data_IF_217879818856
#
_entry.id   IF_217879818856
#
_cell.length_a   1.000
_cell.length_b   1.000
_cell.length_c   1.000
_cell.angle_alpha   90.00
_cell.angle_beta   90.00
_cell.angle_gamma   90.00
#
_symmetry.space_group_name_H-M   'P 1'
#
loop_
_entity.id
_entity.type
_entity.pdbx_description
1 polymer ?
#
# COMPACT_ATOMS: atom_id res chain seq x y z
N UNK A 1 3.82 15.10 27.20
CA UNK A 1 2.89 15.32 27.01
C UNK A 1 2.34 15.02 25.42
N UNK A 2 1.48 14.29 25.33
CA UNK A 2 0.63 14.05 24.02
C UNK A 2 -0.12 14.96 23.53
N UNK A 3 0.57 15.84 22.69
CA UNK A 3 -0.25 16.56 21.76
C UNK A 3 -1.42 15.78 20.87
N UNK A 4 -2.16 15.17 20.98
CA UNK A 4 -2.74 14.35 20.29
C UNK A 4 -3.41 15.75 19.62
N UNK A 5 -3.36 15.74 17.89
CA UNK A 5 -3.96 16.44 17.13
C UNK A 5 -5.39 16.43 16.95
N UNK A 6 -6.00 17.25 17.50
CA UNK A 6 -7.51 17.36 17.94
C UNK A 6 -7.84 17.50 16.55
N UNK A 7 -7.52 18.18 15.62
CA UNK A 7 -8.09 18.17 14.14
C UNK A 7 -7.87 16.89 13.15
N UNK A 8 -6.88 16.05 14.06
CA UNK A 8 -7.04 14.83 12.89
C UNK A 8 -8.13 13.79 13.11
N UNK A 9 -8.75 14.30 14.48
CA UNK A 9 -9.79 12.71 14.59
C UNK A 9 -10.86 13.89 14.64
N UNK A 10 -11.16 14.92 14.30
CA UNK A 10 -12.27 15.70 14.29
C UNK A 10 -13.69 14.82 13.46
N UNK A 11 -12.73 14.63 12.34
CA UNK A 11 -14.17 13.19 11.40
C UNK A 11 -13.46 11.92 11.69
N UNK A 12 -14.54 11.63 11.72
CA UNK A 12 -14.59 10.00 12.27
C UNK A 12 -14.07 9.07 11.12
N UNK A 13 -14.18 9.43 9.95
CA UNK A 13 -13.77 9.15 8.70
C UNK A 13 -12.48 8.94 8.34
N UNK A 14 -11.39 9.48 9.09
CA UNK A 14 -10.05 9.87 8.52
C UNK A 14 -8.91 8.66 9.17
N UNK A 15 -8.43 7.62 8.34
CA UNK A 15 -7.35 7.27 8.58
C UNK A 15 -5.73 7.65 8.26
N UNK A 16 -4.88 7.88 9.57
CA UNK A 16 -4.40 8.53 9.38
C UNK A 16 -2.76 7.45 9.75
N UNK A 17 -2.56 6.93 8.15
CA UNK A 17 -0.79 6.17 7.37
C UNK A 17 -0.24 6.70 8.63
N UNK A 18 0.48 5.55 9.23
CA UNK A 18 2.06 6.06 9.79
C UNK A 18 3.21 5.34 9.40
N UNK A 19 4.12 5.89 8.64
CA UNK A 19 5.08 5.76 7.92
C UNK A 19 5.59 4.30 8.61
N UNK A 20 6.20 3.26 7.73
CA UNK A 20 6.92 2.18 8.62
C UNK A 20 8.24 2.04 7.62
N UNK A 21 8.82 1.80 8.62
CA UNK A 21 10.51 1.50 8.02
C UNK A 21 11.11 0.13 8.22
N UNK A 22 12.06 -0.28 7.92
CA UNK A 22 12.67 -1.56 8.27
C UNK A 22 14.31 -0.88 7.95
N UNK A 23 15.05 -1.79 8.53
CA UNK A 23 16.43 -1.66 8.55
C UNK A 23 17.10 -2.93 6.95
N UNK A 24 17.50 -2.04 6.18
CA UNK A 24 18.04 -2.47 4.90
C UNK A 24 18.14 -3.92 4.87
N UNK A 25 19.72 -3.99 5.23
CA UNK A 25 21.06 -5.46 5.70
C UNK A 25 20.47 -5.72 7.34
N UNK A 26 20.28 -6.68 7.50
CA UNK A 26 20.36 -8.14 9.05
C UNK A 26 21.27 -9.14 8.38
N UNK A 27 21.73 -9.10 7.35
CA UNK A 27 22.55 -10.82 7.41
C UNK A 27 23.42 -11.05 8.00
N UNK A 28 23.72 -9.99 8.97
CA UNK A 28 24.66 -10.36 10.60
C UNK A 28 23.78 -11.56 11.48
N UNK A 29 21.86 -11.18 11.72
CA UNK A 29 21.30 -11.83 11.96
C UNK A 29 21.06 -13.51 11.23
N UNK A 30 21.05 -13.37 9.92
CA UNK A 30 21.07 -14.50 8.87
C UNK A 30 22.04 -15.50 8.74
N UNK A 31 23.31 -15.46 9.69
CA UNK A 31 24.41 -15.79 9.84
C UNK A 31 23.94 -17.69 10.41
N UNK A 32 23.02 -17.05 11.51
CA UNK A 32 22.44 -18.29 11.94
C UNK A 32 21.33 -19.28 10.94
N UNK A 33 22.04 -20.37 10.69
CA UNK A 33 20.66 -21.32 10.12
C UNK A 33 19.21 -21.49 10.27
N UNK A 34 18.37 -21.63 9.73
CA UNK A 34 16.85 -21.66 10.17
C UNK A 34 16.85 -23.14 11.42
N UNK A 35 17.91 -24.01 11.64
CA UNK A 35 17.58 -24.77 12.22
C UNK A 35 17.93 -24.63 13.98
N UNK A 36 18.63 -23.28 14.21
CA UNK A 36 18.90 -22.43 15.80
C UNK A 36 18.27 -21.02 14.87
N UNK A 37 17.30 -21.47 15.27
CA UNK A 37 15.76 -20.43 15.27
C UNK A 37 15.94 -19.05 16.64
N UNK A 38 16.38 -20.02 17.32
CA UNK A 38 16.75 -19.30 19.08
C UNK A 38 17.72 -18.54 18.65
N UNK A 39 18.68 -18.58 18.37
CA UNK A 39 20.13 -17.68 18.22
C UNK A 39 19.70 -16.47 16.81
N UNK A 40 18.79 -16.91 16.05
CA UNK A 40 18.24 -15.88 14.70
C UNK A 40 17.31 -14.99 15.82
N UNK A 41 16.68 -15.34 16.63
CA UNK A 41 15.64 -14.54 17.01
C UNK A 41 16.29 -13.92 17.90
N UNK A 42 17.39 -13.97 18.86
CA UNK A 42 17.74 -13.73 20.50
C UNK A 42 18.86 -12.14 19.32
N UNK A 43 19.68 -12.33 18.16
CA UNK A 43 20.25 -11.69 17.38
C UNK A 43 18.74 -9.91 16.72
N UNK A 44 17.76 -10.67 16.33
CA UNK A 44 17.01 -9.76 15.62
C UNK A 44 16.36 -8.95 16.91
N UNK A 45 16.13 -9.79 18.12
CA UNK A 45 15.67 -8.98 19.44
C UNK A 45 16.64 -8.01 19.59
N UNK A 46 17.76 -8.45 20.13
CA UNK A 46 19.16 -7.63 20.23
C UNK A 46 18.79 -6.04 19.62
N UNK A 47 18.95 -6.14 18.12
CA UNK A 47 18.58 -4.93 17.07
C UNK A 47 17.38 -4.01 17.59
N UNK A 48 16.59 -4.79 18.08
CA UNK A 48 15.01 -4.37 18.31
C UNK A 48 15.42 -3.14 19.66
N UNK A 49 16.21 -4.10 20.15
CA UNK A 49 16.61 -2.68 21.60
C UNK A 49 17.61 -2.09 21.28
N UNK A 50 19.09 -2.22 20.80
CA UNK A 50 19.78 -1.29 20.66
C UNK A 50 19.97 -0.47 19.22
N UNK A 51 19.78 -1.01 18.24
CA UNK A 51 19.15 -0.03 16.86
C UNK A 51 18.50 0.18 16.15
N UNK A 52 17.38 0.12 16.77
CA UNK A 52 16.17 0.59 16.53
C UNK A 52 15.34 2.23 17.04
N UNK A 53 15.39 3.16 15.57
CA UNK A 53 15.26 3.87 16.01
C UNK A 53 13.97 4.47 17.04
N UNK A 54 14.48 5.48 17.82
CA UNK A 54 13.55 6.16 18.84
C UNK A 54 13.30 7.14 18.47
N UNK A 55 13.40 8.24 18.32
CA UNK A 55 13.26 9.84 17.28
C UNK A 55 12.97 9.75 15.95
N UNK A 56 11.85 10.83 15.55
CA UNK A 56 11.78 11.14 13.89
C UNK A 56 13.48 11.20 13.60
N UNK A 57 14.03 11.80 14.21
CA UNK A 57 15.20 12.21 13.80
C UNK A 57 16.32 11.06 13.09
N UNK A 58 16.46 10.36 14.35
CA UNK A 58 16.71 8.80 14.29
C UNK A 58 16.44 7.87 12.84
N UNK A 59 15.36 8.25 12.63
CA UNK A 59 14.59 7.37 11.70
C UNK A 59 14.99 8.16 10.13
N UNK A 60 15.29 9.81 10.20
CA UNK A 60 15.72 10.78 9.32
C UNK A 60 16.94 10.41 8.75
N UNK A 61 18.08 10.65 9.90
CA UNK A 61 19.64 10.27 9.46
C UNK A 61 19.52 9.07 9.11
N UNK A 62 18.61 7.82 9.57
CA UNK A 62 19.63 6.45 9.42
C UNK A 62 18.36 5.86 7.50
N UNK A 63 17.41 6.90 7.61
CA UNK A 63 16.70 6.81 5.74
C UNK A 63 17.67 7.67 5.07
N UNK A 64 18.76 8.76 5.39
CA UNK A 64 19.12 9.50 4.82
C UNK A 64 20.61 8.57 4.19
N UNK A 65 21.45 8.03 5.25
CA UNK A 65 22.33 7.13 5.21
C UNK A 65 22.25 6.02 4.40
N UNK A 66 20.60 5.51 3.92
CA UNK A 66 20.44 4.16 3.40
C UNK A 66 20.54 2.89 4.23
N UNK A 67 20.78 2.97 5.41
CA UNK A 67 20.36 1.97 6.81
C UNK A 67 18.62 1.60 6.83
N UNK A 68 18.00 2.62 7.09
CA UNK A 68 16.63 2.43 6.91
C UNK A 68 16.04 2.62 5.63
N UNK A 69 15.46 1.57 4.92
CA UNK A 69 14.34 1.53 4.02
C UNK A 69 13.01 1.92 4.53
N UNK A 70 11.96 1.79 3.07
CA UNK A 70 10.15 1.36 3.06
C UNK A 70 10.51 0.31 3.62
N UNK A 71 9.52 -0.05 4.51
CA UNK A 71 9.26 -1.30 4.78
C UNK A 71 8.37 -2.26 3.83
N UNK A 72 9.12 -3.54 3.54
CA UNK A 72 8.67 -4.02 2.24
C UNK A 72 9.01 -3.78 1.00
N UNK A 73 10.19 -2.78 1.02
CA UNK A 73 10.81 -1.84 0.11
C UNK A 73 10.96 -3.03 -1.43
N UNK A 74 11.16 -4.16 -1.58
CA UNK A 74 11.11 -5.16 -2.40
C UNK A 74 9.72 -5.32 -2.75
N UNK A 75 8.26 -5.00 -2.31
CA UNK A 75 7.13 -5.15 -2.76
C UNK A 75 6.58 -3.36 -2.55
N UNK A 76 7.05 -2.77 -3.57
CA UNK A 76 6.84 -1.54 -3.33
C UNK A 76 5.60 -0.48 -3.28
N UNK A 77 4.25 -1.23 -4.13
CA UNK A 77 3.16 -1.24 -4.04
C UNK A 77 2.29 -1.47 -2.78
N UNK A 78 2.99 -2.13 -2.02
CA UNK A 78 1.93 -2.03 -0.53
C UNK A 78 2.54 -0.94 0.07
N UNK A 79 3.64 0.01 0.22
CA UNK A 79 3.49 1.10 0.72
C UNK A 79 4.50 2.59 0.52
N UNK A 80 4.18 2.59 -1.28
CA UNK A 80 4.70 3.55 -1.83
C UNK A 80 4.08 4.47 -1.99
N UNK A 81 2.75 4.91 -1.57
CA UNK A 81 1.85 5.66 -1.58
C UNK A 81 1.90 7.06 -0.59
N UNK A 82 2.34 6.28 0.62
CA UNK A 82 2.94 7.30 1.64
C UNK A 82 3.75 8.13 1.02
N UNK A 83 4.67 7.75 -0.13
CA UNK A 83 5.78 8.98 0.08
C UNK A 83 6.76 9.26 0.78
N UNK A 84 7.68 8.23 1.33
CA UNK A 84 9.19 8.53 2.14
C UNK A 84 9.97 9.48 1.79
N UNK A 85 9.97 9.54 0.59
CA UNK A 85 11.21 10.78 0.09
C UNK A 85 10.62 12.11 0.58
N UNK A 86 9.35 12.32 0.57
CA UNK A 86 8.64 13.54 0.78
C UNK A 86 8.03 13.73 2.51
N UNK A 87 8.84 13.02 3.48
CA UNK A 87 8.64 12.86 4.56
C UNK A 87 9.44 13.54 5.21
N UNK A 88 10.55 13.92 4.63
CA UNK A 88 11.44 14.54 5.07
C UNK A 88 11.80 15.89 4.36
N UNK A 89 11.18 16.44 3.12
CA UNK A 89 10.59 17.69 2.69
C UNK A 89 9.51 18.17 3.52
N UNK A 90 10.63 19.11 4.37
CA UNK A 90 9.65 20.64 5.55
C UNK A 90 8.86 19.55 6.40
N UNK A 91 9.36 19.16 7.51
CA UNK A 91 8.64 18.46 8.00
C UNK A 91 8.01 19.25 9.13
N UNK A 92 6.70 19.30 8.65
CA UNK A 92 5.91 20.32 9.39
C UNK A 92 5.39 19.18 10.32
N UNK A 93 5.31 19.14 11.73
CA UNK A 93 4.75 17.90 13.04
C UNK A 93 3.77 18.11 12.77
N UNK A 94 3.20 19.30 12.60
CA UNK A 94 1.23 19.54 12.57
C UNK A 94 0.94 19.40 11.71
N UNK A 95 1.13 19.65 10.07
CA UNK A 95 0.44 19.35 8.96
C UNK A 95 0.33 17.67 8.44
N UNK A 96 -0.79 17.38 8.93
CA UNK A 96 -1.44 15.83 8.08
C UNK A 96 -1.40 16.32 6.50
N UNK A 97 -0.07 15.44 6.14
CA UNK A 97 -0.38 15.30 4.15
C UNK A 97 -1.92 14.40 4.08
N UNK A 98 -3.08 15.02 3.24
CA UNK A 98 -3.95 14.66 2.94
C UNK A 98 -3.37 13.66 1.63
N UNK A 99 -4.01 12.60 1.23
CA UNK A 99 -3.76 12.03 -0.24
C UNK A 99 -5.34 12.28 -0.90
N UNK A 100 -3.82 12.57 -1.91
CA UNK A 100 -5.23 12.77 -3.36
C UNK A 100 -5.95 11.83 -4.24
N UNK A 101 -4.70 10.83 -4.05
CA UNK A 101 -5.25 9.14 -4.39
C UNK A 101 -4.36 8.43 -3.67
N UNK A 102 -4.44 6.83 -4.15
CA UNK A 102 -4.15 5.89 -3.69
C UNK A 102 -3.03 5.44 -4.72
N UNK A 103 -1.98 5.22 -4.86
CA UNK A 103 -1.23 5.09 -6.24
C UNK A 103 -1.06 3.50 -6.56
N UNK A 104 -1.44 2.48 -5.56
CA UNK A 104 -1.83 0.91 -5.86
C UNK A 104 -2.50 0.31 -4.94
N UNK A 105 -3.72 -0.69 -5.44
CA UNK A 105 -4.87 -1.23 -5.07
C UNK A 105 -4.01 -2.30 -3.96
N UNK A 106 -3.15 -2.15 -3.95
CA UNK A 106 -2.16 -3.15 -3.03
C UNK A 106 -2.14 -2.51 -1.67
N UNK A 107 -1.66 -1.17 -1.54
CA UNK A 107 -1.87 -0.55 -0.51
C UNK A 107 -2.13 -0.80 0.92
N UNK A 108 -1.36 -1.56 2.05
CA UNK A 108 -1.80 -2.25 2.83
C UNK A 108 -0.73 -1.60 4.11
N UNK A 109 -1.05 0.08 4.22
CA UNK A 109 -0.45 0.74 5.60
C UNK A 109 -0.66 0.43 7.59
N UNK A 110 0.05 0.69 7.80
CA UNK A 110 -0.50 0.75 9.04
C UNK A 110 -1.39 1.99 9.74
N UNK A 111 -2.63 2.08 10.06
CA UNK A 111 -3.16 3.42 10.07
C UNK A 111 -3.57 3.20 11.32
N UNK A 112 -3.64 4.74 12.24
CA UNK A 112 -4.33 4.93 13.58
C UNK A 112 -5.61 5.62 12.78
N UNK A 113 -6.90 5.24 13.09
CA UNK A 113 -8.05 5.68 13.04
C UNK A 113 -8.93 5.58 14.31
N UNK A 114 -10.20 7.00 14.48
CA UNK A 114 -10.66 7.21 15.58
C UNK A 114 -11.87 6.05 15.80
N UNK A 115 -12.25 5.02 16.74
CA UNK A 115 -12.91 3.82 17.07
C UNK A 115 -14.06 4.32 16.58
N UNK A 116 -15.53 4.12 15.80
CA UNK A 116 -16.52 4.18 15.49
C UNK A 116 -17.29 3.55 14.68
N UNK A 117 -18.51 3.22 14.88
CA UNK A 117 -19.66 2.21 13.86
C UNK A 117 -19.25 2.40 12.48
N UNK A 118 -18.27 2.94 12.43
CA UNK A 118 -18.11 2.96 10.79
C UNK A 118 -17.08 2.02 10.18
N UNK A 119 -16.34 1.91 11.33
CA UNK A 119 -15.21 0.78 11.37
C UNK A 119 -15.71 -0.60 10.89
N UNK A 120 -15.82 -0.93 9.43
CA UNK A 120 -16.04 -2.22 9.50
C UNK A 120 -15.16 -3.44 9.94
N UNK A 121 -15.55 -4.92 10.37
CA UNK A 121 -14.93 -6.09 10.66
C UNK A 121 -13.85 -6.05 9.59
N UNK A 122 -13.22 -7.12 9.59
CA UNK A 122 -12.29 -7.70 8.77
C UNK A 122 -13.51 -9.08 7.90
N UNK A 123 -13.58 -8.91 6.60
CA UNK A 123 -14.04 -9.83 6.15
C UNK A 123 -13.36 -11.33 6.03
N UNK A 124 -14.45 -12.26 6.84
CA UNK A 124 -14.33 -13.92 6.72
C UNK A 124 -13.24 -14.49 5.64
N UNK A 125 -13.72 -14.32 4.66
CA UNK A 125 -12.86 -14.93 3.32
C UNK A 125 -11.47 -14.49 3.65
N UNK A 126 -11.20 -13.71 4.25
CA UNK A 126 -10.02 -13.18 4.42
C UNK A 126 -9.39 -14.04 5.67
N UNK A 127 -9.17 -15.27 6.13
CA UNK A 127 -8.77 -15.64 7.33
C UNK A 127 -7.39 -16.77 6.54
N UNK A 128 -6.38 -16.86 7.86
CA UNK A 128 -4.75 -17.16 7.54
C UNK A 128 -4.00 -15.84 7.49
N UNK A 129 -3.51 -16.51 6.86
CA UNK A 129 -2.15 -15.09 5.81
C UNK A 129 -2.53 -13.86 4.90
N UNK A 130 -2.00 -13.07 5.32
CA UNK A 130 -2.51 -12.06 4.20
C UNK A 130 -3.63 -11.19 3.60
N UNK A 131 -3.16 -10.20 2.83
CA UNK A 131 -4.49 -9.47 1.72
C UNK A 131 -5.46 -9.00 3.22
N UNK A 132 -5.86 -9.43 4.48
CA UNK A 132 -6.79 -8.72 5.16
C UNK A 132 -6.77 -7.09 5.32
N UNK A 133 -5.54 -6.79 5.31
CA UNK A 133 -5.19 -5.55 5.62
C UNK A 133 -5.74 -4.72 4.35
N UNK A 134 -5.49 -5.32 2.74
CA UNK A 134 -5.96 -4.54 1.70
C UNK A 134 -7.37 -4.40 1.68
N UNK A 135 -8.12 -5.45 2.09
CA UNK A 135 -9.49 -5.84 1.74
C UNK A 135 -9.99 -5.11 2.68
N UNK A 136 -9.85 -4.35 4.19
CA UNK A 136 -10.13 -3.90 5.20
C UNK A 136 -9.51 -2.11 4.79
N UNK A 137 -8.99 -2.03 4.14
CA UNK A 137 -8.47 -0.34 3.53
C UNK A 137 -9.12 -0.34 2.63
N UNK A 138 -9.69 -1.10 1.53
CA UNK A 138 -10.42 -0.91 0.40
C UNK A 138 -11.95 -0.70 1.04
N UNK A 139 -12.48 -1.53 1.83
CA UNK A 139 -13.55 -1.20 2.64
C UNK A 139 -14.08 0.40 2.97
N UNK A 140 -12.80 0.46 3.93
CA UNK A 140 -12.95 1.96 4.37
C UNK A 140 -13.13 2.87 3.53
N UNK A 141 -12.03 3.14 3.02
CA UNK A 141 -11.78 3.56 1.02
C UNK A 141 -13.55 4.24 0.54
N UNK A 142 -14.11 2.78 0.12
CA UNK A 142 -15.62 2.84 -0.48
C UNK A 142 -16.66 3.24 0.51
N UNK A 143 -16.50 3.67 2.17
CA UNK A 143 -17.16 3.90 2.83
C UNK A 143 -16.85 5.66 3.30
N UNK A 144 -15.91 6.34 2.17
CA UNK A 144 -15.40 7.81 2.54
C UNK A 144 -14.36 7.80 3.52
N UNK A 145 -13.80 6.51 3.54
CA UNK A 145 -12.44 7.32 4.68
C UNK A 145 -11.75 7.97 4.05
N UNK A 146 -10.89 9.44 4.30
CA UNK A 146 -9.89 9.84 4.06
C UNK A 146 -8.58 9.39 4.14
N UNK A 147 -7.33 9.36 3.71
CA UNK A 147 -6.35 8.89 4.28
C UNK A 147 -5.38 10.11 4.14
N UNK A 148 -4.33 10.10 5.45
CA UNK A 148 -3.27 10.96 5.61
C UNK A 148 -2.48 10.51 6.10
N UNK A 149 -0.81 11.15 6.18
CA UNK A 149 0.16 10.66 6.81
C UNK A 149 0.31 10.74 8.22
N UNK A 150 0.46 10.47 8.92
CA UNK A 150 0.89 10.86 10.46
C UNK A 150 1.94 11.65 10.36
N UNK A 151 2.05 12.95 10.57
CA UNK A 151 2.96 13.34 10.97
C UNK A 151 4.22 13.59 12.82
N UNK A 152 5.52 13.21 12.35
CA UNK A 152 6.28 13.34 13.80
C UNK A 152 5.98 12.02 14.09
N UNK A 153 5.68 10.92 13.63
CA UNK A 153 4.98 9.50 13.94
C UNK A 153 5.86 8.20 12.58
N UNK A 154 6.38 7.34 13.20
CA UNK A 154 6.95 6.70 12.53
C UNK A 154 6.31 4.81 13.06
N UNK A 155 6.71 3.91 12.50
CA UNK A 155 6.75 2.76 13.00
C UNK A 155 8.16 1.83 12.32
N UNK A 156 8.69 1.12 13.43
CA UNK A 156 10.15 0.50 12.65
C UNK A 156 9.45 -0.78 13.06
N UNK A 157 9.36 -1.83 11.83
CA UNK A 157 9.24 -3.34 11.42
C UNK A 157 10.96 -3.90 11.85
N UNK A 158 11.06 -4.80 13.09
CA UNK A 158 12.32 -5.62 13.01
C UNK A 158 11.75 -6.86 12.48
N UNK A 159 13.15 -7.43 11.23
CA UNK A 159 12.74 -8.57 11.02
C UNK A 159 12.42 -9.74 11.93
N UNK A 160 11.72 -10.34 11.66
CA UNK A 160 11.34 -11.48 12.37
C UNK A 160 11.05 -13.10 11.80
N UNK A 161 11.38 -14.40 12.40
CA UNK A 161 11.09 -15.37 11.70
C UNK A 161 9.56 -15.43 10.95
N UNK A 162 9.81 -16.60 9.52
CA UNK A 162 8.21 -16.21 9.06
C UNK A 162 7.62 -17.13 9.75
N UNK A 163 5.98 -16.79 9.80
CA UNK A 163 5.25 -17.85 10.71
C UNK A 163 4.80 -18.87 9.82
N UNK A 164 4.30 -19.98 10.80
CA UNK A 164 3.69 -21.20 10.07
C UNK A 164 2.55 -20.66 9.41
N UNK A 165 1.72 -19.79 9.63
CA UNK A 165 0.24 -19.10 8.74
C UNK A 165 1.03 -18.66 7.07
N UNK A 166 2.29 -17.75 7.57
CA UNK A 166 3.05 -17.22 5.93
C UNK A 166 3.64 -18.66 5.05
N UNK A 167 4.18 -19.65 6.01
CA UNK A 167 4.63 -20.72 5.11
C UNK A 167 3.42 -21.74 5.03
N UNK A 168 2.64 -21.79 4.96
CA UNK A 168 1.18 -22.15 4.53
C UNK A 168 0.81 -21.72 3.44
N UNK A 169 0.67 -20.15 3.99
CA UNK A 169 -0.04 -18.89 2.23
C UNK A 169 1.25 -19.51 1.55
N UNK A 170 2.71 -19.46 1.82
CA UNK A 170 3.63 -19.31 0.65
C UNK A 170 2.92 -20.74 -0.17
N UNK A 171 3.47 -22.02 0.53
CA UNK A 171 2.49 -22.80 -0.18
C UNK A 171 1.55 -23.66 -0.72
N UNK A 172 0.46 -22.92 -0.50
CA UNK A 172 -0.65 -22.29 -1.24
C UNK A 172 -0.62 -21.78 -2.60
N UNK A 173 0.40 -20.71 -2.88
CA UNK A 173 0.72 -20.27 -3.81
C UNK A 173 1.13 -20.82 -4.74
N UNK A 174 2.41 -21.30 -4.54
CA UNK A 174 3.23 -22.42 -5.28
C UNK A 174 2.41 -23.78 -5.73
N UNK A 175 1.42 -24.02 -5.06
CA UNK A 175 0.77 -25.73 -5.62
C UNK A 175 -0.60 -25.17 -6.80
N UNK A 176 -0.64 -23.71 -6.71
CA UNK A 176 -1.76 -23.65 -7.76
C UNK A 176 -1.08 -23.08 -9.09
N UNK A 177 -0.25 -23.66 -9.86
CA UNK A 177 0.61 -23.47 -10.49
C UNK A 177 -0.41 -22.23 -12.16
N UNK A 178 -0.96 -21.62 -11.50
CA UNK A 178 -1.54 -20.08 -12.55
C UNK A 178 -1.27 -18.91 -12.08
N UNK A 179 -0.20 -17.92 -12.57
CA UNK A 179 0.34 -16.99 -11.33
C UNK A 179 0.08 -15.91 -12.08
N UNK A 180 -1.41 -15.94 -11.64
CA UNK A 180 -2.06 -14.61 -11.21
C UNK A 180 -2.27 -14.14 -10.18
N UNK A 181 -1.93 -15.27 -9.14
CA UNK A 181 -2.13 -15.18 -7.63
C UNK A 181 -3.58 -15.16 -7.43
N UNK A 182 -4.23 -16.33 -6.77
CA UNK A 182 -5.58 -16.56 -6.52
C UNK A 182 -6.58 -15.75 -5.63
N UNK A 183 -5.12 -14.98 -4.56
CA UNK A 183 -5.72 -14.32 -3.27
C UNK A 183 -6.18 -12.50 -4.12
N UNK A 184 -5.31 -12.13 -5.49
CA UNK A 184 -5.87 -11.25 -5.72
C UNK A 184 -7.46 -10.80 -6.36
N UNK A 185 -7.26 -12.07 -7.26
CA UNK A 185 -8.53 -12.25 -7.63
C UNK A 185 -9.81 -12.22 -6.85
N UNK A 186 -9.72 -12.68 -5.29
CA UNK A 186 -10.23 -12.70 -4.77
C UNK A 186 -10.56 -11.05 -3.50
N UNK A 187 -9.44 -10.00 -3.70
CA UNK A 187 -9.57 -8.84 -3.46
C UNK A 187 -10.72 -8.47 -4.22
N UNK A 188 -10.18 -8.51 -6.26
CA UNK A 188 -11.16 -7.99 -6.77
C UNK A 188 -12.69 -8.38 -6.81
N UNK A 189 -12.68 -9.71 -6.60
CA UNK A 189 -13.91 -10.28 -6.78
C UNK A 189 -15.20 -9.55 -5.37
N UNK A 190 -13.92 -9.44 -4.28
CA UNK A 190 -14.27 -8.46 -2.88
C UNK A 190 -15.08 -6.68 -3.71
N UNK A 191 -14.11 -6.26 -4.23
CA UNK A 191 -14.32 -5.13 -4.48
C UNK A 191 -15.26 -4.53 -5.73
N UNK A 192 -15.57 -5.64 -6.18
CA UNK A 192 -17.01 -5.68 -7.08
C UNK A 192 -17.89 -5.84 -6.14
N UNK A 193 -17.96 -6.70 -5.38
CA UNK A 193 -19.30 -6.52 -4.66
C UNK A 193 -19.72 -5.71 -3.42
N UNK A 194 -18.07 -5.20 -3.19
CA UNK A 194 -17.83 -3.72 -2.25
C UNK A 194 -18.97 -2.97 -3.59
N UNK A 195 -18.52 -2.53 -4.22
CA UNK A 195 -19.11 -1.50 -5.45
C UNK A 195 -21.00 -1.63 -5.20
N UNK A 196 -21.24 -2.97 -5.35
CA UNK A 196 -22.68 -3.13 -5.70
C UNK A 196 -23.81 -2.87 -4.09
N UNK A 197 -22.38 -3.06 -3.20
CA UNK A 197 -23.08 -3.36 -1.73
C UNK A 197 -23.03 -1.73 -1.61
N UNK A 198 -21.86 -0.53 -1.75
CA UNK A 198 -21.94 0.35 -0.93
C UNK A 198 -21.67 1.88 -1.77
N UNK A 199 -22.78 1.68 -3.54
CA UNK A 199 -23.04 2.24 -4.38
C UNK A 199 -24.00 3.52 -3.89
N UNK A 200 -24.82 2.56 -2.81
CA UNK A 200 -25.82 3.73 -2.50
C UNK A 200 -25.21 4.35 -1.04
N UNK A 201 -24.48 4.12 -0.56
CA UNK A 201 -24.36 4.43 0.76
C UNK A 201 -24.03 6.22 1.02
N UNK A 202 -24.89 6.67 1.75
CA UNK A 202 -24.66 8.36 1.57
C UNK A 202 -23.60 8.53 2.48
N UNK A 203 -22.37 9.38 1.38
CA UNK A 203 -20.93 9.92 1.35
C UNK A 203 -21.25 11.46 2.54
N UNK A 204 -22.66 11.32 2.89
CA UNK A 204 -22.54 13.13 3.98
C UNK A 204 -21.71 14.00 3.11
N UNK A 205 -21.79 14.10 1.93
CA UNK A 205 -20.36 15.26 1.28
C UNK A 205 -19.27 14.51 0.72
N UNK A 206 -18.92 13.68 1.25
CA UNK A 206 -17.29 13.18 1.36
C UNK A 206 -16.88 12.34 -0.14
N UNK A 207 -15.78 12.59 -0.23
CA UNK A 207 -15.66 12.17 -1.39
C UNK A 207 -14.60 10.97 -1.41
N UNK A 208 -14.60 9.96 -2.21
CA UNK A 208 -13.75 8.54 -2.23
C UNK A 208 -12.57 9.18 -2.60
N UNK A 209 -11.19 9.11 -2.09
CA UNK A 209 -9.86 8.78 -2.05
C UNK A 209 -9.79 7.62 -3.76
N UNK A 210 -9.42 8.42 -4.71
CA UNK A 210 -8.98 7.70 -6.08
C UNK A 210 -8.15 6.75 -6.05
N UNK A 211 -7.94 5.70 -7.00
CA UNK A 211 -6.96 5.01 -7.48
C UNK A 211 -5.99 6.20 -8.28
N UNK A 212 -4.58 6.63 -8.22
CA UNK A 212 -3.97 7.05 -8.77
C UNK A 212 -3.50 7.22 -10.58
N UNK A 213 -3.84 7.72 -11.46
CA UNK A 213 -3.96 7.36 -12.64
C UNK A 213 -2.31 7.36 -13.05
N UNK A 214 -2.58 5.68 -14.29
CA UNK A 214 -0.89 5.26 -14.65
C UNK A 214 -0.34 6.58 -14.63
N UNK A 215 0.79 6.22 -14.62
CA UNK A 215 1.81 7.57 -14.86
C UNK A 215 1.78 7.83 -16.74
N UNK A 216 1.95 8.69 -17.10
CA UNK A 216 1.49 9.56 -18.52
C UNK A 216 2.51 8.70 -19.74
N UNK A 217 3.33 7.82 -19.11
CA UNK A 217 4.37 7.15 -19.91
C UNK A 217 3.47 6.09 -20.34
N UNK A 218 2.58 5.21 -19.54
CA UNK A 218 1.71 4.28 -19.97
C UNK A 218 0.68 4.61 -21.25
N UNK A 219 0.38 5.51 -21.43
CA UNK A 219 -0.59 6.14 -22.27
C UNK A 219 -0.28 6.30 -23.71
N UNK A 220 0.85 6.21 -24.11
CA UNK A 220 1.06 5.96 -25.23
C UNK A 220 0.30 4.77 -25.73
N UNK A 221 -0.66 4.57 -27.05
CA UNK A 221 -1.59 4.48 -27.44
C UNK A 221 -1.33 2.52 -27.78
N UNK A 222 -1.54 1.76 -27.60
CA UNK A 222 -1.57 0.13 -27.96
C UNK A 222 -1.87 0.91 -29.74
N UNK A 223 -1.34 0.64 -30.71
CA UNK A 223 -1.38 0.62 -32.04
C UNK A 223 -2.77 -0.45 -32.15
N UNK A 224 -4.23 0.16 -32.44
CA UNK A 224 -5.24 -0.33 -32.84
C UNK A 224 -4.31 -1.45 -34.29
N UNK A 225 -5.57 -2.14 -34.43
CA UNK A 225 -5.31 -3.19 -35.53
C UNK A 225 -5.28 -2.44 -36.64
N UNK A 226 -4.23 -2.53 -37.35
CA UNK A 226 -4.14 -1.97 -38.89
C UNK A 226 -5.32 -2.26 -39.68
N UNK A 227 -5.68 -1.07 -40.02
CA UNK A 227 -6.95 -1.16 -41.07
C UNK A 227 -5.74 -0.30 -42.14
N UNK A 228 -5.79 -1.41 -43.34
CA UNK A 228 -5.00 -0.59 -44.58
C UNK A 228 -6.01 0.46 -45.06
N UNK A 229 -5.32 1.02 -45.79
CA UNK A 229 -5.60 2.19 -46.34
C UNK A 229 -6.01 1.57 -47.87
N UNK A 230 -7.53 1.95 -48.11
CA UNK A 230 -7.88 1.08 -49.47
C UNK A 230 -7.46 2.12 -50.28
N UNK A 231 -6.57 1.80 -51.50
CA UNK A 231 -6.37 2.26 -52.42
C UNK A 231 -7.33 3.05 -53.44
N UNK A 232 -7.34 4.80 -53.38
CA UNK A 232 -7.67 5.49 -54.45
C UNK A 232 -7.72 5.16 -55.76
N UNK A 233 -8.36 4.37 -56.54
CA UNK A 233 -8.46 4.52 -58.33
C UNK A 233 -8.64 6.02 -58.84
N UNK A 234 -7.65 6.68 -59.47
CA UNK A 234 -7.47 7.34 -60.01
C UNK A 234 -8.75 7.65 -61.36
N UNK A 235 -9.33 8.79 -61.23
CA UNK A 235 -10.84 9.21 -62.25
C UNK A 235 -10.30 9.13 -63.69
N UNK A 236 -11.28 8.56 -64.38
CA UNK A 236 -11.28 9.17 -65.66
C UNK A 236 -11.19 10.32 -66.43
N UNK A 237 -10.81 11.35 -67.30
CA UNK A 237 -11.18 12.73 -67.66
C UNK A 237 -12.14 12.95 -68.68
N UNK A 238 -12.89 14.05 -68.33
CA UNK A 238 -13.95 14.63 -68.83
C UNK A 238 -14.03 15.07 -70.23
N UNK A 239 -14.95 14.38 -70.80
CA UNK A 239 -15.20 15.15 -72.37
C UNK A 239 -15.88 16.22 -72.73
N UNK A 240 -15.14 17.08 -73.55
CA UNK A 240 -15.75 18.28 -73.86
C UNK A 240 -15.41 18.28 -75.64
N UNK A 241 -17.02 18.45 -75.91
CA UNK A 241 -17.21 18.55 -77.36
C UNK A 241 -16.69 17.00 -78.64
#
# INVERSE_FOLDING_TARGET
>A
TAHAHPAAFASRYTALVVPTFEHKDLTACDEHKEDDGDRKEACLRRFAVDQSPRTWDDVAACFADGACIMYHDNFPFSHNTTNYPRLFQNPDPHHIRMFDCIQSERYEPYVVMRWSAALSAFDEMFVGYGLNKIQWLWTLRKVGFRYGVAPNTFLFHVKHPKSQAREVFRRGIHQKKNIKGPHMELVYKYASQLLQTYDDVEMEGRARVPICPPPVQDIIERPGPNRHPQERTPGAPAATN
#
